data_IF_198887850708
#
_entry.id   IF_198887850708
#
_cell.length_a   1.000
_cell.length_b   1.000
_cell.length_c   1.000
_cell.angle_alpha   90.00
_cell.angle_beta   90.00
_cell.angle_gamma   90.00
#
_symmetry.space_group_name_H-M   'P 1'
#
loop_
_entity.id
_entity.type
_entity.pdbx_description
1 polymer ?
#
# COMPACT_ATOMS: atom_id res chain seq x y z
N UNK A 1 1.07 2.49 13.69
CA UNK A 1 2.01 0.78 13.34
C UNK A 1 2.76 1.67 12.31
N UNK A 2 4.03 1.09 12.72
CA UNK A 2 5.49 1.20 11.82
C UNK A 2 5.35 0.48 10.57
N UNK A 3 6.06 0.96 9.55
CA UNK A 3 6.42 -0.36 8.90
C UNK A 3 7.31 -0.51 8.40
N UNK A 4 8.21 -1.83 8.48
CA UNK A 4 9.37 -2.29 8.43
C UNK A 4 9.74 -2.79 7.12
N UNK A 5 11.11 -2.23 6.31
CA UNK A 5 11.24 -2.47 5.49
C UNK A 5 12.45 -2.94 5.21
N UNK A 6 13.15 -3.74 6.53
CA UNK A 6 14.77 -4.25 6.51
C UNK A 6 14.10 -5.78 7.07
N UNK A 7 14.72 -6.77 5.82
CA UNK A 7 14.28 -8.12 6.30
C UNK A 7 15.28 -9.20 7.42
N UNK A 8 16.36 -8.19 8.02
CA UNK A 8 17.16 -8.44 9.08
C UNK A 8 16.95 -7.86 10.51
N UNK A 9 15.83 -7.16 10.46
CA UNK A 9 15.41 -6.58 11.31
C UNK A 9 14.76 -7.62 12.53
N UNK A 10 15.52 -7.11 13.60
CA UNK A 10 15.32 -8.15 14.86
C UNK A 10 13.82 -7.67 15.21
N UNK A 11 12.82 -8.62 15.70
CA UNK A 11 11.91 -8.56 16.29
C UNK A 11 11.66 -8.96 17.53
N UNK A 12 11.32 -8.14 18.66
CA UNK A 12 11.00 -7.97 20.11
C UNK A 12 9.61 -9.03 20.30
N UNK A 13 9.99 -9.75 21.28
CA UNK A 13 8.93 -10.27 21.76
C UNK A 13 7.49 -9.55 22.36
N UNK A 14 7.53 -8.58 22.28
CA UNK A 14 6.22 -7.95 22.78
C UNK A 14 5.31 -7.72 21.32
N UNK A 15 6.70 -6.98 20.41
CA UNK A 15 6.23 -6.68 19.15
C UNK A 15 5.96 -7.35 18.56
N UNK A 16 5.81 -8.84 18.36
CA UNK A 16 5.43 -9.93 17.77
C UNK A 16 3.53 -10.45 16.94
N UNK A 17 3.32 -9.82 18.03
CA UNK A 17 1.64 -9.82 17.47
C UNK A 17 1.25 -8.69 16.62
N UNK A 18 2.06 -7.21 16.37
CA UNK A 18 2.02 -6.59 15.68
C UNK A 18 2.95 -7.11 13.60
N UNK A 19 3.13 -7.89 13.71
CA UNK A 19 3.69 -8.79 12.41
C UNK A 19 1.88 -8.90 11.97
N UNK A 20 2.02 -7.88 11.02
CA UNK A 20 0.45 -7.69 9.63
C UNK A 20 1.36 -7.29 8.68
N UNK A 21 0.40 -7.19 7.51
CA UNK A 21 -0.07 -6.33 6.61
C UNK A 21 -0.42 -5.12 6.97
N UNK A 22 0.46 -3.57 6.37
CA UNK A 22 -0.10 -2.61 7.10
C UNK A 22 -1.20 -2.71 6.08
N UNK A 23 -2.20 -1.77 6.78
CA UNK A 23 -3.89 -1.09 6.23
C UNK A 23 -3.76 -0.82 4.65
N UNK A 24 -2.45 0.43 4.56
CA UNK A 24 -2.19 1.27 3.59
C UNK A 24 -1.56 0.13 2.35
N UNK A 25 -1.03 -1.23 2.60
CA UNK A 25 -0.52 -2.09 1.15
C UNK A 25 -1.68 -2.73 0.97
N UNK A 26 -2.00 -2.88 -0.09
CA UNK A 26 -2.96 -3.59 -1.31
C UNK A 26 -3.07 -4.90 -1.19
N UNK A 27 -1.99 -5.61 0.00
CA UNK A 27 -2.43 -6.73 0.36
C UNK A 27 -3.06 -7.38 2.16
N UNK A 28 -2.70 -5.47 2.45
CA UNK A 28 -3.85 -5.69 3.75
C UNK A 28 -5.35 -4.60 3.82
N UNK A 29 -5.68 -4.98 2.41
CA UNK A 29 -7.20 -4.01 2.14
C UNK A 29 -6.68 -2.93 1.45
N UNK A 30 -5.74 -2.01 1.50
CA UNK A 30 -5.26 -0.49 1.29
C UNK A 30 -6.09 -1.04 -0.71
N UNK A 31 -5.87 0.67 -1.14
CA UNK A 31 -5.72 1.15 -2.34
C UNK A 31 -4.89 0.43 -3.23
N UNK A 32 -5.30 -0.36 -4.60
CA UNK A 32 -4.71 -1.00 -5.48
C UNK A 32 -3.49 -0.05 -5.82
N UNK A 33 -2.22 -0.92 -6.08
CA UNK A 33 -1.19 -0.39 -5.96
C UNK A 33 -1.23 0.71 -7.86
N UNK A 34 -0.24 1.82 -7.35
CA UNK A 34 -0.17 2.47 -9.14
C UNK A 34 0.18 1.88 -10.50
N UNK A 35 0.54 1.04 -10.45
CA UNK A 35 0.33 -0.01 -11.89
C UNK A 35 -0.98 -0.59 -12.51
N UNK A 36 -1.39 -0.92 -11.06
CA UNK A 36 -2.64 -1.26 -11.22
C UNK A 36 -3.93 -0.54 -11.56
N UNK A 37 -3.82 0.28 -11.29
CA UNK A 37 -4.53 1.45 -11.30
C UNK A 37 -4.57 2.05 -12.87
N UNK A 38 -2.78 2.23 -13.45
CA UNK A 38 -2.55 2.63 -14.16
C UNK A 38 -3.35 1.77 -15.61
N UNK A 39 -2.92 0.41 -15.41
CA UNK A 39 -3.46 -0.62 -15.99
C UNK A 39 -5.11 -0.39 -16.31
N UNK A 40 -5.56 -0.26 -15.09
CA UNK A 40 -7.19 -0.35 -15.14
C UNK A 40 -7.57 1.44 -15.79
N UNK A 41 -7.26 2.33 -15.81
CA UNK A 41 -7.09 3.50 -16.70
C UNK A 41 -6.92 3.22 -18.06
N UNK A 42 -6.20 2.67 -18.44
CA UNK A 42 -5.80 2.50 -20.09
C UNK A 42 -6.78 1.57 -20.48
N UNK A 43 -7.28 0.88 -19.60
CA UNK A 43 -8.57 -0.05 -20.29
C UNK A 43 -9.68 0.07 -20.49
N UNK A 44 -10.27 1.42 -19.45
CA UNK A 44 -11.11 2.01 -19.75
C UNK A 44 -11.47 3.52 -20.82
N UNK A 45 -10.61 3.42 -21.50
CA UNK A 45 -10.39 4.55 -22.61
C UNK A 45 -9.66 5.86 -22.00
N UNK A 46 -8.44 6.29 -22.62
CA UNK A 46 -7.63 7.17 -21.72
C UNK A 46 -8.07 8.32 -21.57
N UNK A 47 -8.07 9.64 -20.59
CA UNK A 47 -7.81 11.22 -20.53
C UNK A 47 -7.50 10.88 -18.86
N UNK A 48 -6.04 11.87 -18.80
CA UNK A 48 -5.70 13.04 -17.45
C UNK A 48 -5.31 12.12 -16.54
N UNK A 49 -4.43 12.82 -15.83
CA UNK A 49 -3.80 12.29 -14.92
C UNK A 49 -4.57 13.41 -13.77
N UNK A 50 -5.41 13.22 -13.21
CA UNK A 50 -5.96 13.86 -12.01
C UNK A 50 -6.24 13.24 -11.04
N UNK A 51 -6.32 13.64 -9.88
CA UNK A 51 -6.18 12.84 -8.47
C UNK A 51 -6.13 11.88 -7.81
N UNK A 52 -5.04 12.40 -6.67
CA UNK A 52 -5.26 11.96 -5.19
C UNK A 52 -3.95 13.27 -4.22
N UNK A 53 -4.47 14.05 -4.80
CA UNK A 53 -4.55 15.64 -3.89
C UNK A 53 -5.73 15.73 -2.99
N UNK A 54 -5.82 14.40 -2.06
CA UNK A 54 -7.28 14.63 -1.04
C UNK A 54 -6.70 13.62 0.02
N UNK A 55 -7.01 14.10 1.19
CA UNK A 55 -6.86 12.48 2.63
C UNK A 55 -5.24 12.04 3.14
N UNK A 56 -4.79 12.36 4.04
CA UNK A 56 -4.15 12.10 5.14
C UNK A 56 -2.89 10.95 4.58
#
# INVERSE_FOLDING_TARGET
EEVVNIPSFVVRLDSQKHIDFSLRSPYGGGRPGRVKRKNAKKGQGGAGGADDEEED
#
